data_IF_881703857656
#
_entry.id   IF_881703857656
#
_cell.length_a   1.000
_cell.length_b   1.000
_cell.length_c   1.000
_cell.angle_alpha   90.00
_cell.angle_beta   90.00
_cell.angle_gamma   90.00
#
_symmetry.space_group_name_H-M   'P 1'
#
loop_
_entity.id
_entity.type
_entity.pdbx_description
1 polymer ?
#
# COMPACT_ATOMS: atom_id res chain seq x y z
N UNK A 1 29.76 18.27 12.42
CA UNK A 1 28.32 18.30 12.08
C UNK A 1 28.13 17.10 10.84
N UNK A 2 27.53 16.33 10.82
CA UNK A 2 27.63 15.14 9.81
C UNK A 2 26.95 16.01 8.97
N UNK A 3 27.21 15.51 7.64
CA UNK A 3 26.43 16.24 6.34
C UNK A 3 25.23 14.86 5.63
N UNK A 4 24.27 14.67 5.99
CA UNK A 4 23.08 14.17 5.80
C UNK A 4 23.96 13.08 4.58
N UNK A 5 24.33 11.98 4.34
CA UNK A 5 24.84 11.50 3.40
C UNK A 5 23.69 11.38 2.10
N UNK A 6 23.25 12.07 0.96
CA UNK A 6 22.15 12.17 0.59
C UNK A 6 22.14 10.71 -0.85
N UNK A 7 21.34 9.46 0.29
CA UNK A 7 21.05 8.49 -0.65
C UNK A 7 20.56 8.45 -2.16
N UNK A 8 21.04 7.73 -2.77
CA UNK A 8 21.04 7.68 -4.35
C UNK A 8 19.39 6.99 -4.19
N UNK A 9 18.55 7.43 -5.17
CA UNK A 9 17.39 6.52 -5.97
C UNK A 9 17.20 5.04 -5.33
N UNK A 10 18.16 4.53 -5.86
CA UNK A 10 18.10 3.26 -5.72
C UNK A 10 18.19 2.70 -3.64
N UNK A 11 19.20 3.13 -3.11
CA UNK A 11 19.17 3.20 -1.36
C UNK A 11 17.77 3.11 -0.71
N UNK A 12 16.91 4.52 -1.48
CA UNK A 12 16.17 4.86 -0.77
C UNK A 12 14.64 3.91 -1.38
N UNK A 13 14.84 3.27 -2.41
CA UNK A 13 14.20 2.06 -2.56
C UNK A 13 14.59 0.99 -1.71
N UNK A 14 15.46 0.55 -1.68
CA UNK A 14 15.65 -0.64 -0.92
C UNK A 14 15.47 -0.58 1.18
N UNK A 15 15.79 1.04 1.38
CA UNK A 15 14.94 1.06 2.36
C UNK A 15 13.49 1.54 2.39
N UNK A 16 12.53 1.40 1.71
CA UNK A 16 10.87 1.30 1.43
C UNK A 16 10.89 -0.12 2.84
N UNK A 17 10.10 0.18 4.15
CA UNK A 17 9.45 -0.93 4.49
C UNK A 17 8.10 -1.43 3.78
N UNK A 18 7.94 -2.72 3.82
CA UNK A 18 6.56 -3.24 3.42
C UNK A 18 5.35 -2.74 3.60
N UNK A 19 5.03 -1.47 4.74
CA UNK A 19 3.97 -0.93 4.83
C UNK A 19 3.89 0.44 3.52
N UNK A 20 5.01 0.86 4.16
CA UNK A 20 5.20 2.51 3.31
C UNK A 20 5.05 1.88 1.71
N UNK A 21 5.20 0.70 1.32
CA UNK A 21 5.32 0.32 -0.32
C UNK A 21 3.55 0.42 -0.34
N UNK A 22 3.07 -0.35 0.57
CA UNK A 22 1.20 -0.15 1.08
C UNK A 22 0.63 0.80 0.75
N UNK A 23 1.38 1.83 1.81
CA UNK A 23 0.83 3.39 1.39
C UNK A 23 1.00 3.72 0.23
N UNK A 24 1.73 3.73 -0.18
CA UNK A 24 2.46 4.59 -1.84
C UNK A 24 1.94 3.95 -3.00
N UNK A 25 1.53 2.44 -2.83
CA UNK A 25 1.24 1.64 -4.20
C UNK A 25 -0.62 1.83 -4.08
N UNK A 26 -0.85 1.59 -3.10
CA UNK A 26 -2.63 1.42 -2.92
C UNK A 26 -3.42 2.15 -1.86
N UNK A 27 -2.45 3.29 -1.47
CA UNK A 27 -3.21 4.38 -0.70
C UNK A 27 -3.35 4.10 1.12
N UNK A 28 -3.22 2.65 1.27
CA UNK A 28 -3.07 1.72 2.59
C UNK A 28 -2.12 2.31 3.76
N UNK A 29 -2.49 2.91 4.72
CA UNK A 29 -1.89 3.27 5.64
C UNK A 29 -2.16 2.34 6.66
N UNK A 30 -1.36 1.17 7.71
CA UNK A 30 -1.10 0.06 8.62
C UNK A 30 -0.25 0.84 9.49
N UNK A 31 0.65 1.53 9.45
CA UNK A 31 1.61 2.56 10.11
C UNK A 31 0.74 2.84 11.50
N UNK A 32 -0.47 3.60 10.93
CA UNK A 32 -1.04 4.64 11.96
C UNK A 32 -2.76 4.06 12.42
N UNK A 33 -3.46 4.02 12.92
CA UNK A 33 -4.72 4.00 13.59
C UNK A 33 -5.07 5.45 12.79
N UNK A 34 -6.62 5.17 12.07
CA UNK A 34 -7.33 6.07 11.74
C UNK A 34 -8.30 6.86 13.05
N UNK A 35 -8.46 5.63 13.89
CA UNK A 35 -9.00 6.33 14.96
C UNK A 35 -8.31 7.45 16.00
N UNK A 36 -7.37 6.76 16.49
CA UNK A 36 -6.96 7.11 17.81
C UNK A 36 -4.59 7.61 16.68
N UNK A 37 -4.67 7.61 16.13
CA UNK A 37 -3.44 7.96 15.69
C UNK A 37 -2.21 7.17 16.36
N UNK A 38 -2.20 6.25 17.31
CA UNK A 38 -1.44 5.39 17.45
C UNK A 38 -0.19 4.40 16.62
N UNK A 39 0.38 4.02 17.10
CA UNK A 39 1.44 3.38 15.87
C UNK A 39 0.43 1.55 15.77
N UNK A 40 0.40 1.20 15.03
CA UNK A 40 -0.38 -0.61 14.51
C UNK A 40 0.44 -1.32 14.48
N UNK A 41 0.34 -2.30 14.57
CA UNK A 41 1.40 -3.69 14.07
C UNK A 41 0.30 -4.83 13.46
N UNK A 42 1.08 -5.47 12.58
CA UNK A 42 0.70 -6.66 12.19
C UNK A 42 0.81 -7.68 13.01
N UNK A 43 -0.40 -8.33 13.68
CA UNK A 43 -0.20 -9.71 14.96
C UNK A 43 -0.20 -10.82 14.10
N UNK A 44 -0.70 -10.82 13.11
CA UNK A 44 -1.63 -12.11 12.14
C UNK A 44 -0.85 -12.06 10.33
N UNK A 45 -0.61 -13.06 9.64
CA UNK A 45 -1.00 -13.06 8.46
C UNK A 45 -1.70 -13.98 8.19
N UNK A 46 -2.88 -14.07 7.03
CA UNK A 46 -3.76 -15.41 6.76
C UNK A 46 -3.48 -15.62 5.59
N UNK A 47 -2.70 -16.43 4.87
CA UNK A 47 -2.20 -16.60 3.17
C UNK A 47 -3.40 -17.90 3.13
N UNK A 48 -3.94 -18.74 3.69
CA UNK A 48 -4.75 -19.85 3.45
C UNK A 48 -5.95 -19.35 2.40
N UNK A 49 -6.32 -19.89 1.65
CA UNK A 49 -7.70 -19.28 0.48
C UNK A 49 -8.75 -19.61 1.12
N UNK A 50 -9.20 -20.84 2.15
CA UNK A 50 -10.66 -21.13 1.94
C UNK A 50 -10.52 -20.59 3.51
N UNK A 51 -9.97 -19.69 4.36
CA UNK A 51 -10.15 -19.12 5.74
C UNK A 51 -10.08 -17.43 4.93
N UNK A 52 -9.55 -16.94 4.09
CA UNK A 52 -10.13 -15.73 3.17
C UNK A 52 -11.52 -15.99 2.82
N UNK A 53 -12.00 -16.88 1.88
CA UNK A 53 -13.15 -16.34 1.48
C UNK A 53 -13.89 -16.55 2.90
N UNK A 54 -14.24 -17.40 3.25
CA UNK A 54 -14.94 -17.10 4.70
C UNK A 54 -15.03 -16.15 5.50
N UNK A 55 -14.11 -14.92 5.67
CA UNK A 55 -14.14 -14.06 6.06
C UNK A 55 -14.83 -12.93 5.20
N UNK A 56 -14.72 -13.32 3.70
CA UNK A 56 -14.56 -12.07 2.64
C UNK A 56 -16.36 -11.96 3.05
N UNK A 57 -16.62 -13.35 2.69
CA UNK A 57 -18.46 -13.77 2.83
C UNK A 57 -18.94 -13.70 4.29
N UNK A 58 -18.47 -13.36 4.95
CA UNK A 58 -19.28 -12.94 6.32
C UNK A 58 -18.80 -11.35 6.50
N UNK A 59 -18.37 -10.70 5.67
CA UNK A 59 -17.82 -9.09 5.72
C UNK A 59 -19.00 -8.85 4.60
N UNK A 60 -19.27 -9.18 3.53
CA UNK A 60 -20.07 -9.11 2.35
C UNK A 60 -21.68 -9.06 3.06
N UNK A 61 -21.88 -9.91 3.79
CA UNK A 61 -23.13 -10.84 4.04
C UNK A 61 -23.67 -9.72 5.35
N UNK A 62 -22.49 -8.87 6.35
CA UNK A 62 -22.98 -7.69 6.66
C UNK A 62 -22.91 -6.20 6.26
N UNK A 63 -22.60 -6.06 4.82
CA UNK A 63 -22.33 -4.98 4.03
C UNK A 63 -23.37 -3.86 4.13
N UNK A 64 -23.81 -2.87 4.05
CA UNK A 64 -24.57 -2.16 3.38
C UNK A 64 -24.76 -1.89 1.86
N UNK A 65 -23.01 -2.08 1.48
CA UNK A 65 -23.39 -1.59 0.06
C UNK A 65 -22.19 -2.42 -0.42
N UNK A 66 -21.98 -2.38 -1.82
CA UNK A 66 -21.50 -3.56 -2.54
C UNK A 66 -19.86 -2.82 -2.49
N UNK A 67 -18.98 -4.47 -2.41
CA UNK A 67 -17.55 -4.40 -2.58
C UNK A 67 -16.81 -3.70 -3.71
N UNK A 68 -17.44 -3.30 -4.95
CA UNK A 68 -16.95 -2.46 -6.21
C UNK A 68 -16.64 -1.83 -5.89
N UNK A 69 -16.64 -0.68 -4.49
CA UNK A 69 -16.32 0.42 -4.26
C UNK A 69 -14.92 0.72 -3.52
N UNK A 70 -14.25 -0.77 -3.39
CA UNK A 70 -13.76 -0.63 -1.95
C UNK A 70 -11.92 -1.82 -2.80
N UNK A 71 -12.13 -1.88 -4.22
CA UNK A 71 -11.11 -1.53 -5.00
C UNK A 71 -10.35 -0.67 -5.26
N UNK A 72 -8.79 -0.26 -5.06
CA UNK A 72 -8.42 1.11 -5.15
C UNK A 72 -7.66 0.38 -6.99
N UNK A 73 -8.11 1.13 -7.77
CA UNK A 73 -8.08 1.65 -9.60
C UNK A 73 -6.71 1.45 -9.27
N UNK A 74 -6.41 0.49 -10.50
CA UNK A 74 -5.00 -0.20 -11.13
C UNK A 74 -4.75 1.08 -11.75
N UNK A 75 -3.27 1.56 -11.01
CA UNK A 75 -2.40 2.37 -11.15
C UNK A 75 -2.20 2.68 -13.01
N UNK A 76 -2.44 3.28 -13.80
CA UNK A 76 -1.93 3.43 -15.12
C UNK A 76 -0.63 3.26 -15.15
N UNK A 77 0.10 2.47 -16.31
CA UNK A 77 1.47 3.04 -16.90
C UNK A 77 2.04 3.91 -16.56
N UNK A 78 3.41 4.64 -16.34
CA UNK A 78 3.83 5.77 -16.53
C UNK A 78 3.16 6.01 -17.97
N UNK A 79 3.28 7.23 -18.31
CA UNK A 79 3.59 7.91 -19.53
C UNK A 79 4.49 7.55 -19.87
N UNK A 80 4.71 6.78 -21.60
CA UNK A 80 6.02 6.61 -21.96
C UNK A 80 6.25 7.92 -22.94
N UNK A 81 6.98 8.97 -22.98
CA UNK A 81 7.21 10.03 -23.65
C UNK A 81 7.26 11.25 -22.87
N UNK A 82 7.74 11.57 -21.23
CA UNK A 82 8.37 13.15 -21.62
C UNK A 82 9.99 12.92 -21.45
N UNK A 83 10.54 11.74 -22.10
CA UNK A 83 12.20 11.99 -21.80
C UNK A 83 12.60 11.43 -23.45
N UNK A 84 12.26 12.36 -24.37
CA UNK A 84 13.27 12.67 -25.34
C UNK A 84 12.65 13.25 -26.48
N UNK A 85 13.63 14.52 -26.72
CA UNK A 85 14.23 15.06 -28.03
C UNK A 85 14.93 16.58 -27.95
N UNK A 86 15.75 16.76 -27.23
CA UNK A 86 16.62 17.02 -27.42
C UNK A 86 18.37 16.57 -27.81
N UNK A 87 18.45 16.05 -29.01
CA UNK A 87 19.89 15.58 -29.61
C UNK A 87 19.92 17.53 -30.77
#
# INVERSE_FOLDING_TARGET
MADPQEQTPAERRAAMTWAQRLKRVFGIDIETCPACGGAMRIIACIEDPDVIEKILTHLDAKAPEPDSLRRSPCRAPPQRGLFDEKG
#
